data_IF_394972621531
#
_entry.id   IF_394972621531
#
_cell.length_a   1.000
_cell.length_b   1.000
_cell.length_c   1.000
_cell.angle_alpha   90.00
_cell.angle_beta   90.00
_cell.angle_gamma   90.00
#
_symmetry.space_group_name_H-M   'P 1'
#
loop_
_entity.id
_entity.type
_entity.pdbx_description
1 polymer ?
#
# COMPACT_ATOMS: atom_id res chain seq x y z
N UNK A 1 -12.04 -5.66 21.35
CA UNK A 1 -11.71 -5.17 22.88
C UNK A 1 -11.78 -6.00 23.69
N UNK A 2 -13.25 -7.34 23.30
CA UNK A 2 -13.04 -8.44 24.43
C UNK A 2 -11.81 -9.53 24.33
N UNK A 3 -11.44 -10.04 23.40
CA UNK A 3 -10.13 -10.61 22.96
C UNK A 3 -8.82 -10.11 23.91
N UNK A 4 -9.07 -8.78 23.19
CA UNK A 4 -7.12 -7.97 23.55
C UNK A 4 -7.32 -8.19 25.42
N UNK A 5 -8.41 -7.79 25.73
CA UNK A 5 -8.85 -7.84 27.23
C UNK A 5 -8.19 -9.62 28.41
N UNK A 6 -8.84 -10.13 27.35
CA UNK A 6 -8.60 -12.08 27.68
C UNK A 6 -7.35 -12.42 27.64
N UNK A 7 -6.51 -12.03 26.21
CA UNK A 7 -5.09 -12.16 26.19
C UNK A 7 -4.51 -11.71 27.44
N UNK A 8 -4.65 -10.23 27.67
CA UNK A 8 -3.81 -9.32 28.76
C UNK A 8 -3.83 -9.65 29.65
N UNK A 9 -5.37 -10.21 30.13
CA UNK A 9 -5.14 -10.02 31.68
C UNK A 9 -5.72 -11.43 32.43
N UNK A 10 -5.55 -12.86 31.25
CA UNK A 10 -5.95 -13.62 31.40
C UNK A 10 -4.94 -15.13 31.15
N UNK A 11 -4.55 -14.37 29.77
CA UNK A 11 -3.54 -15.49 28.97
C UNK A 11 -4.40 -16.16 28.28
N UNK A 12 -5.41 -15.91 27.99
CA UNK A 12 -6.51 -16.57 27.38
C UNK A 12 -6.73 -16.13 25.79
N UNK A 13 -7.03 -16.41 25.06
CA UNK A 13 -7.07 -15.73 23.25
C UNK A 13 -8.36 -16.82 23.04
N UNK A 14 -8.78 -17.16 23.60
CA UNK A 14 -9.46 -18.71 23.32
C UNK A 14 -8.83 -19.35 22.04
N UNK A 15 -10.13 -20.66 22.34
CA UNK A 15 -9.50 -21.62 20.71
C UNK A 15 -8.87 -21.66 19.44
N UNK A 16 -9.61 -20.86 19.00
CA UNK A 16 -9.52 -20.15 17.84
C UNK A 16 -7.92 -19.49 17.41
N UNK A 17 -7.86 -18.39 18.62
CA UNK A 17 -6.46 -17.49 18.26
C UNK A 17 -5.44 -18.25 19.02
N UNK A 18 -5.39 -19.03 19.58
CA UNK A 18 -4.52 -19.94 19.98
C UNK A 18 -3.76 -21.15 19.11
N UNK A 19 -4.93 -21.48 18.36
CA UNK A 19 -4.67 -22.52 17.64
C UNK A 19 -3.94 -22.10 15.89
N UNK A 20 -4.13 -20.78 15.65
CA UNK A 20 -3.49 -20.22 14.66
C UNK A 20 -2.55 -19.77 14.82
N UNK A 21 -2.02 -19.12 16.10
CA UNK A 21 -1.35 -18.76 17.20
C UNK A 21 -0.11 -19.98 17.05
N UNK A 22 0.01 -21.03 17.56
CA UNK A 22 0.43 -22.13 17.53
C UNK A 22 0.93 -22.82 15.92
N UNK A 23 -0.32 -22.58 14.83
CA UNK A 23 0.24 -22.75 13.90
C UNK A 23 1.18 -21.86 12.75
N UNK A 24 1.08 -21.10 12.71
CA UNK A 24 1.97 -19.35 12.51
C UNK A 24 3.21 -20.05 13.21
N UNK A 25 3.40 -19.90 14.29
CA UNK A 25 4.73 -19.95 14.98
C UNK A 25 5.72 -21.42 14.92
N UNK A 26 4.52 -22.47 14.67
CA UNK A 26 5.52 -23.46 14.14
C UNK A 26 6.37 -24.56 14.99
N UNK A 27 6.60 -23.63 16.40
CA UNK A 27 7.54 -23.78 17.48
C UNK A 27 8.29 -22.64 17.73
N UNK A 28 8.71 -21.77 16.52
CA UNK A 28 9.89 -20.83 16.52
C UNK A 28 8.58 -19.30 17.21
N UNK A 29 9.25 -18.83 17.32
CA UNK A 29 8.70 -17.34 18.25
C UNK A 29 9.20 -16.23 16.97
N UNK A 30 10.24 -16.30 16.99
CA UNK A 30 11.34 -15.63 16.24
C UNK A 30 10.35 -15.58 14.73
N UNK A 31 10.48 -16.69 13.49
CA UNK A 31 9.84 -17.39 13.00
C UNK A 31 8.39 -17.00 12.62
N UNK A 32 7.47 -17.38 14.00
CA UNK A 32 6.30 -16.44 14.01
C UNK A 32 6.51 -15.10 13.79
N UNK A 33 7.20 -14.17 14.47
CA UNK A 33 7.12 -12.98 14.38
C UNK A 33 7.64 -12.72 12.97
N UNK A 34 8.11 -12.80 12.29
CA UNK A 34 8.70 -12.85 10.79
C UNK A 34 7.62 -13.06 9.62
N UNK A 35 7.04 -14.10 10.26
CA UNK A 35 5.48 -14.52 9.03
C UNK A 35 4.60 -13.33 9.62
N UNK A 36 4.31 -12.89 10.94
CA UNK A 36 3.41 -12.04 11.90
C UNK A 36 3.61 -10.55 10.95
N UNK A 37 5.11 -10.09 10.15
CA UNK A 37 5.62 -8.84 9.92
C UNK A 37 5.40 -8.95 8.45
N UNK A 38 5.59 -9.97 7.69
CA UNK A 38 5.43 -9.89 6.04
C UNK A 38 3.50 -9.94 5.88
N UNK A 39 2.30 -11.01 6.45
CA UNK A 39 1.76 -10.74 6.63
C UNK A 39 0.84 -9.30 7.02
N UNK A 40 1.36 -8.68 8.25
CA UNK A 40 0.91 -7.77 8.24
C UNK A 40 1.10 -6.10 7.34
N UNK A 41 2.47 -6.54 6.64
CA UNK A 41 3.16 -5.34 5.71
C UNK A 41 2.32 -5.67 4.22
N UNK A 42 2.26 -6.79 3.54
CA UNK A 42 0.93 -7.48 2.80
C UNK A 42 -0.33 -6.63 2.91
N UNK A 43 -0.88 -6.97 4.00
CA UNK A 43 -1.92 -6.16 3.90
C UNK A 43 -2.09 -5.35 4.04
N UNK A 44 -1.74 -3.98 4.62
CA UNK A 44 -1.01 -2.80 4.50
C UNK A 44 -1.58 -2.17 3.37
N UNK A 45 -0.12 -2.85 2.39
CA UNK A 45 -0.01 -2.15 1.05
C UNK A 45 -1.18 -2.72 0.24
N UNK A 46 -2.30 -4.01 0.66
CA UNK A 46 -3.80 -4.08 -0.13
C UNK A 46 -4.35 -2.97 -0.02
N UNK A 47 -4.10 -2.47 1.54
CA UNK A 47 -5.30 -1.68 2.37
C UNK A 47 -4.86 0.02 1.29
N UNK A 48 -3.59 0.54 1.26
CA UNK A 48 -2.95 1.12 0.61
C UNK A 48 -3.45 1.40 -1.21
N UNK A 49 -3.31 0.46 -1.62
CA UNK A 49 -3.45 -0.22 -3.49
C UNK A 49 -5.23 0.14 -3.55
N UNK A 50 -5.86 0.23 -2.29
CA UNK A 50 -7.39 0.13 -2.00
C UNK A 50 -7.60 1.79 -2.22
N UNK A 51 -6.98 2.44 -1.51
CA UNK A 51 -6.83 3.61 -1.20
C UNK A 51 -6.65 4.39 -2.76
N UNK A 52 -5.84 4.56 -3.52
CA UNK A 52 -5.33 4.54 -4.92
C UNK A 52 -6.33 4.59 -5.50
N UNK A 53 -7.13 3.55 -6.05
CA UNK A 53 -7.96 3.21 -7.17
C UNK A 53 -9.30 4.36 -6.62
N UNK A 54 -9.54 4.66 -5.31
CA UNK A 54 -10.78 5.74 -4.93
C UNK A 54 -10.13 6.93 -5.43
N UNK A 55 -9.22 7.45 -5.28
CA UNK A 55 -8.25 8.38 -5.50
C UNK A 55 -8.05 9.03 -7.54
N UNK A 56 -7.88 7.57 -7.66
CA UNK A 56 -7.97 7.51 -9.35
C UNK A 56 -9.45 8.33 -9.86
N UNK A 57 -10.37 6.99 -9.58
CA UNK A 57 -11.84 7.22 -9.64
C UNK A 57 -11.73 8.81 -8.74
N UNK A 58 -12.31 9.44 -8.26
CA UNK A 58 -12.29 10.84 -7.82
C UNK A 58 -11.68 12.03 -8.81
N UNK A 59 -10.33 11.74 -8.72
CA UNK A 59 -10.07 12.64 -10.19
C UNK A 59 -10.53 12.33 -11.35
N UNK A 60 -10.75 11.47 -11.81
CA UNK A 60 -11.80 10.99 -13.04
C UNK A 60 -13.30 11.96 -12.99
N UNK A 61 -13.18 12.00 -11.88
CA UNK A 61 -15.08 12.11 -12.39
C UNK A 61 -15.14 14.31 -12.31
N UNK A 62 -13.83 14.24 -11.50
CA UNK A 62 -13.92 16.24 -11.60
C UNK A 62 -13.46 16.16 -12.68
N UNK A 63 -12.33 15.58 -13.41
CA UNK A 63 -12.31 15.67 -15.38
C UNK A 63 -13.57 15.46 -15.90
N UNK A 64 -14.76 14.60 -15.54
CA UNK A 64 -15.47 14.34 -16.31
C UNK A 64 -16.76 15.64 -16.18
N UNK A 65 -16.32 16.49 -15.19
CA UNK A 65 -17.28 17.59 -15.13
C UNK A 65 -16.54 18.51 -15.66
N UNK A 66 -15.66 18.67 -16.28
CA UNK A 66 -15.11 20.02 -16.78
C UNK A 66 -15.88 20.29 -18.18
N UNK A 67 -16.29 19.63 -19.02
CA UNK A 67 -17.09 20.03 -20.26
C UNK A 67 -18.47 20.80 -19.61
N UNK A 68 -19.29 20.01 -18.57
CA UNK A 68 -20.33 20.37 -18.44
C UNK A 68 -20.44 22.21 -17.69
N UNK A 69 -18.97 21.99 -16.84
CA UNK A 69 -18.64 23.79 -16.17
C UNK A 69 -18.40 24.40 -17.47
N UNK A 70 -17.49 23.94 -18.65
CA UNK A 70 -17.64 24.75 -19.69
C UNK A 70 -18.89 25.06 -20.31
N UNK A 71 -19.65 24.52 -20.93
CA UNK A 71 -20.63 24.58 -21.53
C UNK A 71 -21.91 25.90 -20.39
N UNK A 72 -21.60 25.30 -19.15
CA UNK A 72 -22.85 26.57 -18.15
C UNK A 72 -22.02 27.91 -18.62
N UNK A 73 -20.88 28.07 -18.66
CA UNK A 73 -19.70 29.84 -18.80
C UNK A 73 -20.10 29.78 -20.18
N UNK A 74 -20.53 28.83 -21.14
CA UNK A 74 -20.51 29.47 -22.46
C UNK A 74 -22.55 29.52 -22.48
N UNK A 75 -23.33 29.12 -21.65
CA UNK A 75 -24.66 29.27 -21.56
C UNK A 75 -24.63 30.69 -21.09
N UNK A 76 -24.13 31.15 -19.95
CA UNK A 76 -24.17 32.38 -18.79
C UNK A 76 -23.44 33.48 -19.92
N UNK A 77 -22.33 33.28 -20.92
CA UNK A 77 -22.21 34.82 -21.96
C UNK A 77 -23.07 34.70 -22.87
N UNK A 78 -23.54 33.72 -23.34
CA UNK A 78 -25.17 33.79 -24.51
C UNK A 78 -26.03 34.35 -23.66
N UNK A 79 -26.73 34.18 -22.59
CA UNK A 79 -27.60 34.71 -21.94
C UNK A 79 -27.32 36.50 -21.53
N UNK A 80 -26.01 36.63 -21.69
CA UNK A 80 -25.42 38.50 -21.06
C UNK A 80 -25.83 38.01 -19.77
N UNK A 81 -25.43 37.10 -19.15
CA UNK A 81 -25.31 37.14 -17.46
C UNK A 81 -23.53 37.17 -17.07
N UNK A 82 -22.72 36.76 -17.86
CA UNK A 82 -21.49 37.24 -17.97
C UNK A 82 -20.96 37.96 -18.83
N UNK A 83 -20.00 39.06 -19.10
CA UNK A 83 -19.13 39.13 -20.15
C UNK A 83 -18.30 38.28 -20.39
N UNK A 84 -17.47 38.94 -21.54
CA UNK A 84 -16.38 38.33 -22.37
C UNK A 84 -15.35 37.79 -21.56
N UNK A 85 -14.48 39.13 -20.63
CA UNK A 85 -13.68 39.31 -19.79
C UNK A 85 -14.19 38.04 -18.67
N UNK A 86 -15.29 38.14 -18.02
CA UNK A 86 -15.18 37.49 -17.01
C UNK A 86 -15.45 35.75 -17.34
N UNK A 87 -15.85 35.62 -18.36
CA UNK A 87 -15.99 34.27 -19.25
C UNK A 87 -14.69 33.97 -19.19
N UNK A 88 -13.26 34.57 -20.08
CA UNK A 88 -12.36 34.31 -19.78
C UNK A 88 -11.54 33.94 -19.06
N UNK A 89 -12.19 34.66 -17.37
CA UNK A 89 -11.04 34.67 -16.41
C UNK A 89 -11.58 33.04 -15.75
N UNK A 90 -13.19 33.03 -15.58
CA UNK A 90 -13.50 31.14 -15.50
C UNK A 90 -12.98 30.35 -16.31
N UNK A 91 -12.86 30.32 -17.22
CA UNK A 91 -12.13 29.56 -18.02
C UNK A 91 -10.69 29.02 -18.01
N UNK A 92 -10.11 30.29 -17.92
CA UNK A 92 -8.85 30.49 -17.14
C UNK A 92 -8.60 29.41 -15.54
N UNK A 93 -9.52 29.98 -14.77
CA UNK A 93 -9.54 29.05 -13.93
C UNK A 93 -9.90 27.61 -13.58
N UNK A 94 -10.76 27.00 -14.65
CA UNK A 94 -11.33 25.44 -14.61
C UNK A 94 -10.06 25.23 -15.49
N UNK A 95 -9.38 25.75 -16.35
CA UNK A 95 -7.92 24.89 -16.89
C UNK A 95 -6.75 24.68 -15.62
N UNK A 96 -6.92 25.95 -15.31
CA UNK A 96 -5.73 25.66 -13.88
C UNK A 96 -6.68 24.26 -13.45
N UNK A 97 -7.43 24.15 -12.92
CA UNK A 97 -8.27 23.14 -12.27
C UNK A 97 -7.85 22.18 -13.14
N UNK A 98 -8.62 21.77 -14.27
CA UNK A 98 -8.27 20.44 -15.15
C UNK A 98 -6.18 20.24 -15.11
N UNK A 99 -5.51 21.44 -15.02
CA UNK A 99 -4.01 20.83 -15.13
C UNK A 99 -3.96 20.77 -13.70
N UNK A 100 -4.23 20.93 -12.46
CA UNK A 100 -3.99 20.20 -11.60
C UNK A 100 -4.96 18.50 -11.04
N UNK A 101 -5.84 18.78 -11.60
CA UNK A 101 -6.64 17.10 -11.76
C UNK A 101 -5.89 16.01 -12.06
N UNK A 102 -5.46 16.75 -13.47
CA UNK A 102 -4.83 15.62 -14.71
C UNK A 102 -3.31 15.58 -13.85
N UNK A 103 -2.34 16.94 -13.32
CA UNK A 103 -1.40 16.44 -12.83
C UNK A 103 -1.37 15.07 -11.29
N UNK A 104 -2.47 15.29 -10.26
CA UNK A 104 -3.09 14.84 -9.67
C UNK A 104 -2.75 12.92 -10.11
N UNK A 105 -4.05 12.89 -11.03
CA UNK A 105 -4.02 11.69 -11.94
C UNK A 105 -2.91 10.87 -12.50
N UNK A 106 -1.77 12.14 -12.97
CA UNK A 106 -0.67 11.44 -13.45
C UNK A 106 0.17 11.18 -12.23
N UNK A 107 0.20 12.06 -10.74
CA UNK A 107 1.76 11.86 -10.02
C UNK A 107 0.90 10.71 -9.16
N UNK A 108 -0.24 9.96 -8.91
CA UNK A 108 -1.19 8.88 -8.51
C UNK A 108 -1.08 7.76 -9.07
N UNK A 109 -0.55 7.65 -11.05
CA UNK A 109 -0.34 6.49 -11.63
C UNK A 109 1.08 6.60 -11.10
N UNK A 110 1.95 7.49 -11.00
CA UNK A 110 3.52 7.41 -10.81
C UNK A 110 4.12 6.17 -9.24
N UNK A 111 2.94 6.38 -8.30
CA UNK A 111 2.91 5.61 -7.23
C UNK A 111 2.49 4.08 -7.12
N UNK A 112 2.85 3.60 -8.66
CA UNK A 112 3.03 2.20 -8.77
C UNK A 112 3.99 1.66 -7.34
N UNK A 113 2.89 1.26 -6.46
CA UNK A 113 3.92 0.83 -5.29
C UNK A 113 3.66 -1.24 -5.45
N UNK A 114 4.50 -1.43 -6.43
CA UNK A 114 4.65 -2.63 -6.59
C UNK A 114 5.96 -3.12 -6.14
N UNK A 115 6.97 -2.37 -6.14
CA UNK A 115 8.74 -2.31 -5.99
C UNK A 115 9.08 -2.39 -4.33
N UNK A 116 7.87 -1.60 -3.40
CA UNK A 116 8.24 -1.28 -1.88
C UNK A 116 7.69 -2.23 -1.42
N UNK A 117 6.63 -3.42 -1.77
CA UNK A 117 5.81 -4.05 -1.37
C UNK A 117 7.28 -5.41 -1.20
N UNK A 118 7.85 -5.52 -2.31
CA UNK A 118 9.08 -6.38 -2.49
C UNK A 118 10.49 -6.37 -1.64
N UNK A 119 10.67 -4.57 -1.71
CA UNK A 119 11.73 -4.41 -0.86
C UNK A 119 11.48 -4.70 0.70
N UNK A 120 10.37 -4.27 1.25
CA UNK A 120 10.39 -4.49 2.36
C UNK A 120 10.02 -6.16 3.23
N UNK A 121 9.69 -6.95 2.10
CA UNK A 121 9.60 -8.30 2.22
C UNK A 121 10.60 -8.90 2.69
N UNK A 122 11.86 -8.18 1.50
CA UNK A 122 13.21 -9.22 1.34
C UNK A 122 13.85 -8.50 2.51
N UNK A 123 13.89 -6.80 3.21
CA UNK A 123 14.20 -6.84 4.34
C UNK A 123 14.01 -7.68 5.23
N UNK A 124 12.02 -7.76 5.85
CA UNK A 124 11.73 -8.30 7.01
C UNK A 124 12.69 -10.04 7.09
N UNK A 125 12.64 -10.52 5.75
CA UNK A 125 13.20 -11.80 5.33
C UNK A 125 14.59 -11.82 5.58
N UNK A 126 15.30 -11.01 5.22
CA UNK A 126 16.94 -10.57 5.53
C UNK A 126 17.02 -11.10 7.25
N UNK A 127 16.47 -9.64 8.39
CA UNK A 127 16.99 -9.15 9.34
C UNK A 127 16.21 -10.58 10.25
N UNK A 128 14.74 -11.29 9.87
CA UNK A 128 14.51 -12.40 10.24
C UNK A 128 15.47 -13.78 10.22
N UNK A 129 15.88 -13.51 8.77
CA UNK A 129 16.30 -14.54 8.75
C UNK A 129 17.50 -14.93 9.24
N UNK A 130 18.48 -13.94 9.88
CA UNK A 130 19.73 -13.55 10.50
C UNK A 130 19.14 -13.51 12.15
N UNK A 131 18.18 -13.62 12.52
CA UNK A 131 17.71 -13.56 14.15
C UNK A 131 17.63 -15.16 14.28
N UNK A 132 17.35 -15.67 12.99
CA UNK A 132 16.77 -16.95 13.48
C UNK A 132 17.90 -17.63 13.19
N UNK A 133 18.63 -17.91 12.44
CA UNK A 133 20.17 -18.36 11.92
C UNK A 133 21.24 -18.67 12.93
N UNK A 134 21.35 -16.99 13.60
CA UNK A 134 22.12 -16.73 14.80
C UNK A 134 21.66 -17.11 15.93
N UNK A 135 20.34 -16.61 16.36
CA UNK A 135 19.58 -17.29 17.57
C UNK A 135 19.00 -18.76 18.05
N UNK A 136 18.91 -19.85 17.26
CA UNK A 136 17.71 -20.74 16.94
C UNK A 136 19.00 -21.80 15.90
N UNK A 137 19.02 -21.32 15.04
CA UNK A 137 20.35 -22.25 14.23
C UNK A 137 21.75 -22.49 14.68
N UNK A 138 22.22 -22.13 15.59
CA UNK A 138 23.96 -21.72 16.18
C UNK A 138 24.56 -21.21 14.84
N UNK A 139 24.06 -20.88 13.77
CA UNK A 139 25.25 -20.54 12.89
C UNK A 139 25.39 -19.32 13.05
N UNK A 140 26.97 -19.13 12.41
CA UNK A 140 27.70 -17.31 12.32
C UNK A 140 27.23 -17.12 12.17
N UNK A 141 27.89 -15.46 12.38
CA UNK A 141 27.12 -14.54 11.48
C UNK A 141 27.46 -14.32 10.15
N UNK A 142 28.93 -14.63 9.46
CA UNK A 142 28.79 -14.81 8.06
C UNK A 142 28.06 -16.01 7.86
N UNK A 143 27.68 -17.29 7.97
CA UNK A 143 26.75 -18.39 7.58
C UNK A 143 25.43 -18.08 7.57
N UNK A 144 24.45 -17.80 8.50
CA UNK A 144 23.62 -16.74 8.42
C UNK A 144 23.48 -15.81 7.20
N UNK A 145 24.26 -14.70 6.85
CA UNK A 145 24.46 -14.05 5.92
C UNK A 145 24.12 -14.73 4.73
N UNK A 146 25.39 -15.59 4.39
CA UNK A 146 25.52 -15.75 3.41
C UNK A 146 24.23 -16.69 2.76
N UNK A 147 23.42 -17.75 3.72
CA UNK A 147 22.96 -18.71 3.53
C UNK A 147 20.83 -17.69 3.61
N UNK A 148 20.58 -16.76 4.31
CA UNK A 148 19.37 -16.14 4.20
C UNK A 148 19.46 -14.90 3.09
N UNK A 149 20.41 -14.34 2.58
CA UNK A 149 20.54 -13.73 1.45
C UNK A 149 20.58 -14.78 0.50
N UNK A 150 21.32 -15.11 0.09
CA UNK A 150 20.99 -16.20 -1.16
C UNK A 150 19.48 -16.90 -1.23
N UNK A 151 18.48 -17.28 -0.06
CA UNK A 151 17.57 -17.88 0.05
C UNK A 151 16.12 -16.28 -0.62
N UNK A 152 16.55 -15.24 0.29
CA UNK A 152 15.71 -14.39 0.25
C UNK A 152 15.76 -13.45 -1.13
N UNK A 153 16.92 -13.78 -1.64
CA UNK A 153 17.38 -13.43 -3.23
C UNK A 153 16.75 -14.39 -4.05
N UNK A 154 16.90 -15.78 -4.03
CA UNK A 154 15.98 -16.68 -4.50
C UNK A 154 14.22 -16.43 -4.42
N UNK A 155 14.15 -16.55 -3.51
CA UNK A 155 12.37 -16.13 -3.17
C UNK A 155 12.23 -14.72 -4.34
N UNK A 156 12.77 -13.62 -3.72
CA UNK A 156 12.76 -12.45 -4.56
C UNK A 156 12.81 -12.48 -6.41
N UNK A 157 13.14 -13.88 -6.78
CA UNK A 157 13.49 -14.06 -8.42
C UNK A 157 11.89 -15.14 -8.19
N UNK A 158 11.79 -15.94 -7.70
CA UNK A 158 10.63 -16.70 -7.63
C UNK A 158 9.47 -15.93 -8.08
N UNK A 159 8.87 -15.02 -7.43
CA UNK A 159 8.05 -14.08 -7.41
C UNK A 159 7.87 -12.97 -8.25
N UNK A 160 9.11 -13.31 -9.61
CA UNK A 160 8.94 -12.49 -10.63
C UNK A 160 9.05 -13.55 -11.65
N UNK A 161 8.37 -14.66 -11.49
CA UNK A 161 8.36 -15.77 -12.35
C UNK A 161 6.40 -15.48 -12.28
N UNK A 162 5.62 -14.89 -13.59
CA UNK A 162 4.52 -15.02 -13.51
C UNK A 162 3.79 -16.62 -13.74
N UNK A 163 2.66 -16.62 -12.32
CA UNK A 163 2.30 -17.98 -12.33
C UNK A 163 1.37 -18.46 -13.57
#
# INVERSE_FOLDING_TARGET
ITTTRLILLQADAGEIITAFGTFVVGGSIAVGLVIFLIITVAQFIVVARGAERVAEVAARFTLDALPGKQMSIDAELRNGDIDQAEARRLRQQLERESQLFGAMDGAMKFVKGDVIAGIVIILVNLIGGFAVGTLQHDMSLGDAAATYSLLTVGDGLVAQIPA
#
